data_IF_227935221185
#
_entry.id   IF_227935221185
#
_cell.length_a   1.000
_cell.length_b   1.000
_cell.length_c   1.000
_cell.angle_alpha   90.00
_cell.angle_beta   90.00
_cell.angle_gamma   90.00
#
_symmetry.space_group_name_H-M   'P 1'
#
loop_
_entity.id
_entity.type
_entity.pdbx_description
1 polymer ?
#
# COMPACT_ATOMS: atom_id res chain seq x y z
N UNK A 1 17.59 -19.98 -1.07
CA UNK A 1 17.05 -20.01 -0.06
C UNK A 1 16.64 -18.98 0.92
N UNK A 2 16.22 -17.77 0.46
CA UNK A 2 16.00 -16.66 1.15
C UNK A 2 14.83 -16.83 3.02
N UNK A 3 15.78 -16.84 3.59
CA UNK A 3 14.84 -17.04 4.75
C UNK A 3 13.77 -16.19 4.99
N UNK A 4 12.78 -16.45 5.33
CA UNK A 4 11.40 -15.60 5.82
C UNK A 4 11.15 -15.51 7.25
N UNK A 5 12.70 -14.85 7.11
CA UNK A 5 12.34 -13.76 8.40
C UNK A 5 10.76 -13.94 8.69
N UNK A 6 10.26 -14.25 9.45
CA UNK A 6 8.82 -14.42 10.20
C UNK A 6 8.80 -12.87 10.96
N UNK A 7 8.53 -11.91 10.23
CA UNK A 7 8.62 -10.74 10.75
C UNK A 7 7.00 -10.66 12.15
N UNK A 8 7.72 -10.23 13.55
CA UNK A 8 6.89 -10.47 14.67
C UNK A 8 4.74 -10.54 14.72
N UNK A 9 4.48 -11.53 15.04
CA UNK A 9 2.87 -11.87 14.47
C UNK A 9 2.20 -10.70 15.60
N UNK A 10 2.44 -9.44 15.68
CA UNK A 10 1.94 -8.43 16.50
C UNK A 10 2.05 -7.22 15.90
N UNK A 11 0.73 -6.42 15.29
CA UNK A 11 0.93 -5.42 14.28
C UNK A 11 1.11 -4.12 14.91
N UNK A 12 1.84 -2.88 14.46
CA UNK A 12 2.81 -2.11 15.43
C UNK A 12 1.19 -1.07 15.71
N UNK A 13 1.03 -0.65 17.10
CA UNK A 13 0.00 -0.15 17.79
C UNK A 13 -0.11 1.34 17.65
N UNK A 14 1.13 1.95 16.79
CA UNK A 14 0.84 3.41 16.51
C UNK A 14 2.49 3.53 15.67
N UNK A 15 2.29 4.66 14.76
CA UNK A 15 3.46 4.86 13.63
C UNK A 15 4.76 5.22 14.36
N UNK A 16 5.46 5.44 15.47
CA UNK A 16 6.26 5.23 16.04
C UNK A 16 7.15 3.84 16.11
N UNK A 17 6.02 2.73 16.41
CA UNK A 17 6.63 1.31 16.67
C UNK A 17 6.39 0.95 15.07
N UNK A 18 5.65 1.76 13.95
CA UNK A 18 5.53 0.87 12.71
C UNK A 18 6.88 1.65 11.85
N UNK A 19 7.38 2.37 12.39
CA UNK A 19 8.66 3.36 11.35
C UNK A 19 9.73 2.46 12.29
N UNK A 20 9.56 2.06 13.48
CA UNK A 20 11.00 1.51 13.86
C UNK A 20 10.81 0.16 13.65
N UNK A 21 10.01 -0.58 13.03
CA UNK A 21 9.40 -1.57 12.35
C UNK A 21 10.03 -1.90 10.97
N UNK A 22 9.96 -0.85 10.22
CA UNK A 22 9.82 -0.74 8.79
C UNK A 22 11.03 0.73 8.77
N UNK A 23 12.00 0.17 8.89
CA UNK A 23 13.13 1.59 8.50
C UNK A 23 13.43 1.93 7.16
N UNK A 24 12.83 1.58 6.07
CA UNK A 24 12.63 1.51 4.84
C UNK A 24 11.35 2.44 4.25
N UNK A 25 10.78 3.15 5.49
CA UNK A 25 9.42 4.01 5.12
C UNK A 25 10.17 5.02 5.70
N UNK A 26 10.52 6.35 4.98
CA UNK A 26 10.96 7.55 4.89
C UNK A 26 10.14 8.92 5.65
N UNK A 27 10.33 9.28 6.43
CA UNK A 27 9.51 11.10 6.87
C UNK A 27 10.40 12.38 6.83
N UNK A 28 9.68 13.30 7.16
CA UNK A 28 10.47 14.44 7.18
C UNK A 28 11.08 15.29 5.51
N UNK A 29 11.34 16.29 5.28
CA UNK A 29 11.85 17.42 4.70
C UNK A 29 12.29 16.85 3.38
N UNK A 30 13.78 16.11 3.90
CA UNK A 30 14.40 15.56 2.82
C UNK A 30 13.76 14.54 2.25
N UNK A 31 12.92 13.16 2.58
CA UNK A 31 12.44 12.50 1.79
C UNK A 31 11.21 12.82 0.94
N UNK A 32 10.47 13.45 1.43
CA UNK A 32 9.44 14.99 1.12
C UNK A 32 9.74 15.59 -0.28
N UNK A 33 10.74 15.56 -0.07
CA UNK A 33 11.53 16.64 -1.66
C UNK A 33 12.13 15.26 -2.80
N UNK A 34 12.39 14.29 -2.29
CA UNK A 34 12.91 12.97 -2.68
C UNK A 34 11.20 12.78 -3.40
N UNK A 35 10.13 12.47 -2.85
CA UNK A 35 8.65 12.06 -3.07
C UNK A 35 8.42 13.33 -4.43
N UNK A 36 8.27 14.30 -4.30
CA UNK A 36 7.72 15.33 -4.67
C UNK A 36 8.75 15.63 -6.26
N UNK A 37 10.02 15.35 -6.23
CA UNK A 37 10.80 14.92 -7.10
C UNK A 37 10.70 13.77 -8.35
N UNK A 38 9.81 12.59 -7.16
CA UNK A 38 9.52 11.64 -7.96
C UNK A 38 8.16 11.44 -8.88
N UNK A 39 7.41 12.25 -7.87
CA UNK A 39 6.09 12.84 -8.61
C UNK A 39 6.21 13.40 -9.92
N UNK A 40 7.11 14.20 -9.73
CA UNK A 40 7.04 15.48 -11.57
C UNK A 40 7.75 14.75 -12.06
N UNK A 41 8.93 13.65 -11.82
CA UNK A 41 9.48 13.10 -13.10
C UNK A 41 9.44 11.62 -12.90
N UNK A 42 9.37 10.98 -12.53
CA UNK A 42 9.64 9.52 -12.50
C UNK A 42 8.21 8.74 -13.39
N UNK A 43 8.74 8.17 -13.90
CA UNK A 43 7.00 7.43 -14.36
C UNK A 43 7.08 6.13 -13.16
N UNK A 44 6.23 6.59 -12.28
CA UNK A 44 5.85 5.35 -11.06
C UNK A 44 3.70 5.63 -10.81
N UNK A 45 3.58 4.78 -10.18
CA UNK A 45 1.91 4.63 -9.64
C UNK A 45 2.17 4.37 -8.17
N UNK A 46 1.56 5.38 -7.69
CA UNK A 46 0.89 5.68 -6.14
C UNK A 46 0.12 4.89 -5.48
N UNK A 47 0.22 4.16 -4.36
CA UNK A 47 -0.87 3.62 -3.45
C UNK A 47 -0.63 4.61 -1.80
N UNK A 48 -1.84 5.07 -1.70
CA UNK A 48 -1.89 5.82 -0.96
C UNK A 48 -2.99 4.65 0.19
N UNK A 49 -2.52 4.90 1.39
CA UNK A 49 -3.05 4.83 3.00
C UNK A 49 -3.01 5.31 4.10
N UNK A 50 -4.41 5.21 4.69
CA UNK A 50 -3.68 5.65 5.90
C UNK A 50 -3.69 4.74 6.74
N UNK A 51 -2.64 4.54 7.70
CA UNK A 51 -1.79 3.60 8.89
C UNK A 51 -3.06 3.63 9.64
N UNK A 52 -2.95 5.15 10.92
CA UNK A 52 -3.18 5.44 11.98
C UNK A 52 -4.06 7.05 11.68
N UNK A 53 -5.04 7.62 12.51
CA UNK A 53 -5.21 8.43 12.70
C UNK A 53 -4.26 9.86 12.14
N UNK A 54 -3.09 9.81 13.18
CA UNK A 54 -2.38 11.14 12.53
C UNK A 54 -1.01 10.78 11.35
N UNK A 55 -1.25 9.28 10.68
CA UNK A 55 -0.37 8.76 9.75
C UNK A 55 -0.67 8.33 8.61
N UNK A 56 -0.45 8.60 7.74
CA UNK A 56 -0.67 8.65 5.57
C UNK A 56 0.73 8.45 5.37
N UNK A 57 0.12 6.67 4.45
CA UNK A 57 1.80 6.13 4.09
C UNK A 57 1.06 6.25 2.42
N UNK A 58 2.69 6.67 1.35
CA UNK A 58 2.36 7.32 0.42
C UNK A 58 3.75 5.93 -0.14
N UNK A 59 3.14 5.30 -0.94
CA UNK A 59 3.72 3.88 -1.85
C UNK A 59 4.29 4.48 -2.90
N UNK A 60 5.09 4.10 -3.66
CA UNK A 60 5.42 4.58 -5.11
C UNK A 60 6.34 2.96 -5.40
N UNK A 61 5.56 3.01 -6.78
CA UNK A 61 6.16 1.40 -7.35
C UNK A 61 6.69 1.90 -8.46
N UNK A 62 6.77 0.90 -8.90
CA UNK A 62 7.49 0.58 -10.56
C UNK A 62 6.59 0.20 -11.17
N UNK A 63 6.52 0.86 -12.83
CA UNK A 63 5.05 0.33 -13.52
C UNK A 63 5.16 -0.85 -14.13
N UNK A 64 6.42 -1.10 -14.09
CA UNK A 64 6.82 -2.72 -15.21
C UNK A 64 7.03 -3.39 -14.05
N UNK A 65 8.15 -3.38 -12.93
CA UNK A 65 7.96 -4.08 -11.91
C UNK A 65 7.47 -4.51 -11.19
N UNK A 66 5.96 -3.79 -10.97
CA UNK A 66 5.22 -3.28 -9.93
C UNK A 66 6.27 -3.72 -8.85
N UNK A 67 7.55 -3.35 -8.35
CA UNK A 67 8.13 -3.52 -7.23
C UNK A 67 7.87 -1.85 -6.18
N UNK A 68 7.81 -1.97 -4.95
CA UNK A 68 8.24 -0.95 -4.13
C UNK A 68 9.87 0.08 -4.47
N UNK A 69 8.94 1.18 -5.41
CA UNK A 69 10.65 1.63 -5.21
C UNK A 69 11.12 2.82 -3.55
N UNK A 70 9.85 3.66 -3.41
CA UNK A 70 10.20 3.99 -2.60
C UNK A 70 8.95 4.28 -1.40
N UNK A 71 8.76 4.30 -0.17
CA UNK A 71 7.77 4.49 0.89
C UNK A 71 7.95 5.88 1.57
N UNK A 72 6.78 6.67 1.68
CA UNK A 72 7.00 7.74 2.81
C UNK A 72 5.74 7.71 3.37
N UNK A 73 5.87 7.95 4.91
CA UNK A 73 4.91 8.68 6.17
C UNK A 73 4.76 10.24 6.29
N UNK A 74 3.84 10.28 5.73
CA UNK A 74 3.18 11.80 6.54
C UNK A 74 2.56 10.95 7.78
N UNK A 75 3.44 11.84 9.05
CA UNK A 75 2.96 11.65 10.23
C UNK A 75 2.98 13.17 11.25
N UNK A 76 1.73 13.10 11.60
CA UNK A 76 0.70 14.60 11.76
C UNK A 76 1.01 15.81 10.73
N UNK A 77 0.61 15.54 9.98
CA UNK A 77 0.25 16.04 8.52
C UNK A 77 -1.13 16.34 8.18
N UNK A 78 -1.38 17.59 9.19
CA UNK A 78 -2.66 17.74 8.75
C UNK A 78 -3.67 17.74 7.46
N UNK A 79 -2.40 18.68 6.45
CA UNK A 79 -2.79 18.83 5.40
C UNK A 79 -3.07 17.50 4.08
N UNK A 80 -2.25 16.69 4.70
CA UNK A 80 -1.85 15.30 4.16
C UNK A 80 -3.50 14.64 4.51
N UNK A 81 -3.59 14.39 5.43
CA UNK A 81 -4.74 13.94 6.13
C UNK A 81 -6.20 14.54 5.28
N UNK A 82 -6.35 15.69 5.56
CA UNK A 82 -7.60 16.76 4.90
C UNK A 82 -7.59 16.13 2.86
N UNK A 83 -6.25 16.08 2.66
CA UNK A 83 -6.19 15.86 1.23
C UNK A 83 -6.91 13.94 0.97
N UNK A 84 -6.30 13.41 2.07
CA UNK A 84 -6.68 12.10 2.15
C UNK A 84 -8.27 11.53 2.04
N UNK A 85 -9.14 12.51 3.05
CA UNK A 85 -10.18 12.30 3.19
C UNK A 85 -11.33 12.78 1.83
N UNK A 86 -10.69 13.91 1.30
CA UNK A 86 -11.20 14.39 0.04
C UNK A 86 -11.33 13.02 -0.97
N UNK A 87 -10.01 12.89 -1.07
CA UNK A 87 -9.81 11.82 -2.12
C UNK A 87 -10.40 10.27 -2.00
N UNK A 88 -10.30 9.98 -0.59
CA UNK A 88 -10.70 8.26 -0.02
C UNK A 88 -12.26 8.56 0.16
N UNK A 89 -12.97 9.38 -0.47
CA UNK A 89 -14.71 9.53 -0.31
C UNK A 89 -15.33 8.72 1.30
N UNK A 90 -16.30 8.41 0.86
CA UNK A 90 -17.34 8.08 2.49
C UNK A 90 -17.01 6.83 2.66
N UNK A 91 -16.28 5.96 1.83
CA UNK A 91 -15.58 4.71 2.66
C UNK A 91 -14.06 4.66 2.84
N UNK A 92 -13.41 5.34 3.83
CA UNK A 92 -12.54 4.73 4.30
C UNK A 92 -12.12 3.49 5.40
N UNK A 93 -12.71 2.72 4.91
CA UNK A 93 -13.10 1.59 5.81
C UNK A 93 -12.55 0.34 4.51
N UNK A 94 -11.60 0.70 3.49
CA UNK A 94 -10.95 -0.04 2.62
C UNK A 94 -9.74 -0.70 3.52
N UNK A 95 -9.55 -0.95 4.67
CA UNK A 95 -8.69 -1.75 5.09
C UNK A 95 -9.13 -3.36 4.45
N UNK A 96 -7.48 -3.30 4.48
CA UNK A 96 -7.62 -4.92 3.11
C UNK A 96 -8.10 -5.96 4.33
N UNK A 97 -9.47 -6.73 3.96
CA UNK A 97 -9.99 -7.53 4.68
C UNK A 97 -9.31 -9.10 4.65
N UNK A 98 -8.21 -9.06 4.21
CA UNK A 98 -7.94 -10.59 3.85
C UNK A 98 -7.34 -11.27 5.86
N UNK A 99 -7.54 -12.14 5.84
CA UNK A 99 -7.11 -13.00 7.35
C UNK A 99 -5.56 -12.35 7.71
N UNK A 100 -4.57 -12.79 6.82
CA UNK A 100 -3.14 -12.07 7.32
C UNK A 100 -3.39 -10.89 7.41
N UNK A 101 -4.04 -9.35 7.20
CA UNK A 101 -4.20 -8.27 7.09
C UNK A 101 -5.04 -7.48 8.25
N UNK A 102 -5.95 -8.99 9.28
CA UNK A 102 -6.31 -8.45 10.06
C UNK A 102 -5.37 -9.22 11.31
N UNK A 103 -4.75 -9.80 11.02
CA UNK A 103 -3.34 -10.13 12.16
C UNK A 103 -2.12 -9.22 12.23
N UNK A 104 -1.96 -8.93 11.19
CA UNK A 104 -0.77 -7.58 10.62
C UNK A 104 -1.26 -6.21 10.64
N UNK A 105 -2.67 -5.94 10.39
CA UNK A 105 -3.07 -4.36 11.08
C UNK A 105 -2.06 -3.81 9.93
N UNK A 106 -1.69 -2.44 10.47
CA UNK A 106 -1.55 -1.19 9.75
C UNK A 106 0.03 -1.73 8.97
N UNK A 107 1.17 -2.70 9.55
CA UNK A 107 1.74 -3.26 8.86
C UNK A 107 1.46 -4.38 7.53
N UNK A 108 0.37 -4.20 7.64
CA UNK A 108 0.31 -5.05 5.96
C UNK A 108 -0.13 -4.38 5.63
N UNK A 109 -0.26 -2.70 5.42
CA UNK A 109 -0.09 -2.27 4.06
C UNK A 109 0.80 -1.67 3.22
N UNK A 110 2.30 -2.23 4.14
CA UNK A 110 3.70 -1.93 3.15
C UNK A 110 4.34 -3.49 2.42
N UNK A 111 3.68 -3.46 1.16
CA UNK A 111 3.87 -4.22 0.18
C UNK A 111 5.19 -4.03 -0.52
N UNK A 112 6.17 -5.12 -0.53
CA UNK A 112 7.38 -5.34 -1.27
C UNK A 112 7.06 -4.94 -2.95
N UNK A 113 6.17 -5.78 -3.44
CA UNK A 113 5.45 -5.72 -4.38
C UNK A 113 3.91 -5.69 -4.32
N UNK A 114 3.34 -4.81 -5.79
CA UNK A 114 2.04 -5.06 -6.25
C UNK A 114 2.15 -6.05 -7.27
N UNK A 115 1.10 -7.33 -7.23
CA UNK A 115 0.59 -8.12 -8.38
C UNK A 115 -0.97 -7.64 -8.66
N UNK A 116 -0.27 -7.57 -10.05
CA UNK A 116 -1.70 -7.35 -10.94
C UNK A 116 -1.86 -8.53 -11.02
N UNK A 117 -3.07 -9.10 -10.56
CA UNK A 117 -3.54 -10.84 -10.93
C UNK A 117 -3.99 -10.62 -12.19
N UNK A 118 -4.49 -11.10 -13.42
CA UNK A 118 -4.94 -10.98 -14.76
C UNK A 118 -6.33 -10.71 -13.53
N UNK A 119 -7.03 -10.08 -14.28
CA UNK A 119 -8.89 -9.72 -13.93
C UNK A 119 -9.28 -10.95 -14.36
N UNK A 120 -9.97 -11.86 -13.11
CA UNK A 120 -10.95 -12.83 -13.44
C UNK A 120 -12.27 -12.61 -12.76
N UNK A 121 -12.70 -11.19 -12.76
CA UNK A 121 -13.89 -10.71 -13.38
C UNK A 121 -14.21 -10.68 -14.77
N UNK A 122 -15.68 -11.37 -14.37
CA UNK A 122 -16.33 -11.45 -15.68
C UNK A 122 -16.45 -10.24 -16.77
N UNK A 123 -15.96 -9.53 -16.25
CA UNK A 123 -16.04 -8.30 -17.29
C UNK A 123 -14.61 -7.73 -17.51
N UNK A 124 -13.49 -8.20 -17.01
CA UNK A 124 -12.52 -8.03 -17.45
C UNK A 124 -11.12 -9.02 -17.83
N UNK A 125 -11.93 -10.30 -18.14
CA UNK A 125 -11.08 -11.62 -17.86
C UNK A 125 -10.63 -11.62 -19.58
N UNK A 126 -9.38 -12.03 -19.48
CA UNK A 126 -8.36 -12.01 -20.14
C UNK A 126 -8.18 -10.93 -21.31
N UNK A 127 -8.59 -9.53 -20.52
CA UNK A 127 -7.94 -8.35 -21.50
C UNK A 127 -6.93 -7.24 -20.48
N UNK A 128 -6.08 -8.09 -19.89
CA UNK A 128 -4.55 -7.63 -19.98
C UNK A 128 -4.58 -7.06 -18.19
N UNK A 129 -5.36 -6.01 -18.30
CA UNK A 129 -5.45 -4.84 -17.50
C UNK A 129 -6.20 -5.12 -16.73
N UNK A 130 -6.35 -4.72 -15.17
CA UNK A 130 -7.13 -4.59 -14.54
C UNK A 130 -8.25 -3.22 -14.20
N UNK A 131 -9.11 -3.09 -14.60
CA UNK A 131 -10.30 -1.60 -14.26
C UNK A 131 -10.77 -1.28 -13.00
N UNK A 132 -9.59 -0.04 -12.36
CA UNK A 132 -9.97 -0.06 -11.21
C UNK A 132 -11.45 0.75 -10.65
N UNK A 133 -12.15 1.00 -11.94
CA UNK A 133 -13.69 1.15 -11.37
C UNK A 133 -14.16 -0.07 -11.42
N UNK A 134 -14.28 -1.22 -11.41
CA UNK A 134 -14.60 -2.33 -11.39
C UNK A 134 -14.79 -2.87 -9.82
N UNK A 135 -15.38 -3.06 -9.07
CA UNK A 135 -15.04 -3.47 -7.77
C UNK A 135 -14.98 -4.82 -7.64
N UNK A 136 -14.62 -6.13 -8.90
CA UNK A 136 -14.49 -7.17 -8.84
C UNK A 136 -12.96 -7.00 -9.38
N UNK A 137 -12.08 -6.19 -9.92
CA UNK A 137 -10.77 -5.37 -10.40
C UNK A 137 -9.95 -5.32 -9.53
N UNK A 138 -10.89 -4.26 -8.52
CA UNK A 138 -9.73 -4.22 -7.16
C UNK A 138 -9.17 -5.15 -6.71
N UNK A 139 -9.57 -6.10 -6.07
CA UNK A 139 -8.79 -6.99 -5.26
C UNK A 139 -7.32 -7.57 -6.00
N UNK A 140 -7.12 -7.42 -7.33
CA UNK A 140 -6.11 -7.53 -8.50
C UNK A 140 -5.33 -6.96 -8.05
N UNK A 141 -4.73 -5.75 -7.02
CA UNK A 141 -3.95 -5.03 -6.83
C UNK A 141 -3.38 -5.72 -4.94
N UNK A 142 -3.70 -6.92 -4.93
CA UNK A 142 -3.03 -7.24 -3.75
C UNK A 142 -1.76 -7.91 -3.42
N UNK A 143 -1.02 -6.83 -2.89
CA UNK A 143 -0.03 -6.92 -1.97
C UNK A 143 0.88 -7.93 -1.83
N UNK A 144 2.24 -7.87 -1.77
CA UNK A 144 2.99 -8.73 -1.32
C UNK A 144 2.56 -9.95 -0.05
N UNK A 145 1.61 -9.30 0.80
CA UNK A 145 1.94 -9.59 1.99
C UNK A 145 0.12 -10.12 2.35
N UNK A 146 -0.57 -10.27 1.00
CA UNK A 146 -1.81 -10.75 0.95
C UNK A 146 -2.33 -11.85 0.55
N UNK A 147 -1.72 -12.79 1.36
CA UNK A 147 -1.79 -14.27 1.18
C UNK A 147 -3.26 -14.80 2.05
N UNK A 148 -3.61 -16.27 1.08
CA UNK A 148 -4.95 -16.46 1.76
C UNK A 148 -6.06 -16.18 0.57
N UNK A 149 -5.68 -14.98 -0.35
CA UNK A 149 -6.97 -14.73 -0.81
C UNK A 149 -6.93 -15.36 -2.15
N UNK A 150 -8.26 -16.59 -2.51
CA UNK A 150 -8.14 -16.85 -3.67
C UNK A 150 -7.81 -16.78 -5.03
N UNK A 151 -6.78 -17.46 -5.26
CA UNK A 151 -5.97 -16.98 -6.75
C UNK A 151 -4.62 -16.65 -6.58
N UNK A 152 -4.20 -16.54 -4.97
CA UNK A 152 -2.83 -16.19 -4.57
C UNK A 152 -1.72 -17.09 -3.69
N UNK A 153 -1.78 -18.84 -4.68
CA UNK A 153 -1.31 -19.57 -4.50
C UNK A 153 0.48 -19.38 -4.81
#
# INVERSE_FOLDING_TARGET
>A
MATQTKIAKTPSKNIEEFLQRHPQVRTGAAAKAELDHLHEHGDTFCVINKLYDNAILHKDYDPDSLKLIFAFAYVNDEQAMANYIEDAGEDDSVLCDCEVGREEGPDHHLHEFVRATEPDCKAHKGNGEPDPGCSDCWPLYCGSNCRGVPGFD
#
